data_IF_525355551808
#
_entry.id   IF_525355551808
#
_cell.length_a   1.000
_cell.length_b   1.000
_cell.length_c   1.000
_cell.angle_alpha   90.00
_cell.angle_beta   90.00
_cell.angle_gamma   90.00
#
_symmetry.space_group_name_H-M   'P 1'
#
loop_
_entity.id
_entity.type
_entity.pdbx_description
1 polymer ?
#
# COMPACT_ATOMS: atom_id res chain seq x y z
N UNK A 1 5.08 -21.31 -10.48
CA UNK A 1 4.52 -21.70 -8.47
C UNK A 1 2.97 -21.18 -8.76
N UNK A 2 1.83 -21.76 -7.85
CA UNK A 2 0.67 -21.31 -8.04
C UNK A 2 0.52 -20.21 -6.73
N UNK A 3 0.46 -19.24 -6.97
CA UNK A 3 -0.21 -18.11 -6.34
C UNK A 3 -0.89 -18.40 -5.68
N UNK A 4 -1.14 -19.32 -4.05
CA UNK A 4 -1.98 -18.98 -3.24
C UNK A 4 -2.69 -18.11 -2.98
N UNK A 5 -4.18 -17.86 -3.20
CA UNK A 5 -4.98 -17.50 -3.63
C UNK A 5 -4.89 -16.83 -1.92
N UNK A 6 -4.88 -15.23 -1.99
CA UNK A 6 -4.96 -14.56 -1.08
C UNK A 6 -6.53 -14.65 -0.31
N UNK A 7 -6.90 -15.20 1.15
CA UNK A 7 -8.35 -15.64 1.40
C UNK A 7 -8.86 -13.89 1.70
N UNK A 8 -8.12 -13.55 2.04
CA UNK A 8 -8.62 -12.36 2.81
C UNK A 8 -7.25 -10.85 2.74
N UNK A 9 -7.61 -9.72 2.01
CA UNK A 9 -6.47 -8.67 2.27
C UNK A 9 -6.95 -7.75 2.81
N UNK A 10 -6.15 -7.19 3.24
CA UNK A 10 -6.83 -5.40 3.20
C UNK A 10 -5.60 -4.39 3.13
N UNK A 11 -5.62 -3.07 2.46
CA UNK A 11 -4.53 -2.52 1.96
C UNK A 11 -4.57 -1.17 2.93
N UNK A 12 -3.57 -0.54 3.20
CA UNK A 12 -3.24 0.97 3.82
C UNK A 12 -2.09 1.64 3.51
N UNK A 13 -2.54 2.74 2.98
CA UNK A 13 -1.79 3.35 2.28
C UNK A 13 -0.96 4.90 3.50
N UNK A 14 -0.27 4.90 3.90
CA UNK A 14 0.76 5.92 4.89
C UNK A 14 1.73 6.56 4.20
N UNK A 15 1.21 7.75 3.25
CA UNK A 15 1.82 8.61 2.33
C UNK A 15 3.48 7.89 1.69
N UNK A 16 4.42 7.31 2.14
CA UNK A 16 5.39 6.80 1.35
C UNK A 16 5.35 5.07 1.33
N UNK A 17 4.64 4.92 2.70
CA UNK A 17 4.49 3.25 2.79
C UNK A 17 3.33 3.11 2.27
N UNK A 18 3.07 1.92 2.48
CA UNK A 18 1.93 0.42 2.15
C UNK A 18 1.99 -0.01 2.50
N UNK A 19 0.80 -0.51 3.73
CA UNK A 19 0.85 -1.94 4.66
C UNK A 19 -0.07 -2.65 3.58
N UNK A 20 0.26 -4.01 3.62
CA UNK A 20 -0.52 -5.58 3.00
C UNK A 20 -0.86 -5.99 4.31
N UNK A 21 -1.96 -6.45 4.38
CA UNK A 21 -2.48 -7.70 5.25
C UNK A 21 -3.07 -8.55 5.00
N UNK A 22 -2.82 -9.78 4.61
CA UNK A 22 -3.38 -11.36 3.88
C UNK A 22 -3.42 -11.98 4.65
N UNK A 23 -4.63 -12.55 5.01
CA UNK A 23 -4.48 -14.10 5.35
C UNK A 23 -4.52 -14.77 4.57
N UNK A 24 -3.74 -15.87 4.36
CA UNK A 24 -3.27 -16.83 3.63
C UNK A 24 -3.36 -18.82 4.23
N UNK A 25 -3.90 -19.61 3.62
CA UNK A 25 -3.70 -20.86 3.66
C UNK A 25 -2.24 -21.62 3.45
N UNK A 26 -2.33 -22.39 4.99
CA UNK A 26 -0.95 -23.11 4.79
C UNK A 26 -1.61 -24.21 3.64
N UNK A 27 -0.47 -25.41 3.40
CA UNK A 27 -0.74 -26.65 2.70
C UNK A 27 -1.18 -27.60 3.72
N UNK A 28 -1.92 -27.22 4.92
CA UNK A 28 -2.04 -27.94 5.92
C UNK A 28 -3.97 -27.56 6.08
N UNK A 29 -4.13 -26.77 5.23
CA UNK A 29 -5.35 -25.94 5.71
C UNK A 29 -5.66 -25.04 6.52
N UNK A 30 -4.69 -24.62 7.55
CA UNK A 30 -4.11 -23.66 8.32
C UNK A 30 -4.31 -22.20 7.93
N UNK A 31 -4.32 -21.26 8.78
CA UNK A 31 -4.25 -19.82 8.30
C UNK A 31 -3.14 -18.97 9.09
N UNK A 32 -2.40 -18.26 8.06
CA UNK A 32 -1.49 -17.20 8.52
C UNK A 32 -1.70 -16.39 7.67
N UNK A 33 -1.25 -15.07 9.02
CA UNK A 33 -0.77 -13.67 8.28
C UNK A 33 0.39 -13.22 8.06
N UNK A 34 0.39 -12.19 6.79
CA UNK A 34 1.68 -11.82 6.54
C UNK A 34 1.18 -10.43 6.47
N UNK A 35 2.16 -9.82 7.32
CA UNK A 35 2.17 -8.11 7.21
C UNK A 35 3.05 -7.73 6.16
N UNK A 36 3.25 -7.36 4.91
CA UNK A 36 3.86 -6.19 4.05
C UNK A 36 3.82 -5.20 4.14
N UNK A 37 5.22 -4.33 4.66
CA UNK A 37 5.46 -3.01 4.24
C UNK A 37 6.40 -2.99 3.21
N UNK A 38 5.63 -1.88 2.22
CA UNK A 38 6.43 -1.44 1.03
C UNK A 38 6.39 -0.21 1.24
N UNK A 39 7.63 0.09 1.63
CA UNK A 39 8.35 1.79 1.57
C UNK A 39 8.84 2.20 0.27
N UNK A 40 8.48 3.71 -0.59
CA UNK A 40 8.93 3.86 -1.62
C UNK A 40 9.89 4.73 -1.20
N UNK A 41 11.53 4.85 -1.87
CA UNK A 41 12.42 5.55 -1.89
C UNK A 41 12.81 6.35 -3.07
N UNK A 42 12.99 7.16 -3.07
CA UNK A 42 13.30 8.03 -4.18
C UNK A 42 14.53 8.51 -4.29
N UNK A 43 15.71 8.50 -5.03
CA UNK A 43 16.88 8.80 -4.98
C UNK A 43 17.05 10.39 -5.49
N UNK A 44 18.16 10.86 -5.27
CA UNK A 44 18.11 12.31 -5.45
C UNK A 44 18.33 13.04 -7.28
N UNK A 45 18.62 11.78 -7.96
CA UNK A 45 17.91 11.69 -9.70
C UNK A 45 16.98 11.45 -10.40
N UNK A 46 15.70 11.81 -9.38
CA UNK A 46 13.97 11.37 -9.64
C UNK A 46 13.79 10.10 -9.26
N UNK A 47 15.14 9.08 -9.56
CA UNK A 47 14.40 7.72 -9.88
C UNK A 47 14.08 7.50 -8.43
N UNK A 48 12.47 6.25 -8.29
CA UNK A 48 12.76 5.20 -7.21
C UNK A 48 12.20 3.74 -7.47
N UNK A 49 12.16 3.47 -6.05
CA UNK A 49 12.48 1.92 -5.70
C UNK A 49 11.53 1.38 -4.99
N UNK A 50 10.91 0.72 -4.63
CA UNK A 50 10.33 0.18 -3.81
C UNK A 50 10.92 -0.79 -2.58
N UNK A 51 11.25 -1.10 -1.17
CA UNK A 51 11.82 -1.42 -0.85
C UNK A 51 10.22 -2.80 0.11
N UNK A 52 10.34 -3.76 0.65
CA UNK A 52 9.42 -4.46 0.86
C UNK A 52 10.00 -5.23 2.07
N UNK A 53 9.33 -5.11 3.15
CA UNK A 53 9.64 -5.65 4.40
C UNK A 53 8.35 -6.42 4.75
N UNK A 54 8.58 -7.59 5.12
CA UNK A 54 7.57 -8.97 5.05
C UNK A 54 7.49 -10.30 6.16
N UNK A 55 6.61 -9.76 7.09
CA UNK A 55 6.64 -10.60 8.35
C UNK A 55 5.75 -11.54 8.12
N UNK A 56 5.91 -13.05 8.31
CA UNK A 56 5.18 -14.42 8.02
C UNK A 56 4.72 -14.36 10.01
N UNK A 57 2.98 -14.73 10.27
CA UNK A 57 2.65 -14.51 11.42
C UNK A 57 2.04 -15.43 11.28
N UNK A 58 2.12 -16.91 11.99
CA UNK A 58 1.47 -18.28 12.55
C UNK A 58 0.40 -18.20 13.66
N UNK A 59 -0.67 -18.71 13.71
CA UNK A 59 -1.62 -18.86 14.23
C UNK A 59 -1.40 -19.04 16.23
N UNK A 60 0.02 -20.09 15.93
CA UNK A 60 -0.22 -20.26 17.60
C UNK A 60 0.42 -19.07 18.51
N UNK A 61 1.05 -17.96 17.58
CA UNK A 61 1.61 -16.99 18.12
C UNK A 61 0.55 -15.37 17.92
N UNK A 62 -0.57 -15.87 17.37
CA UNK A 62 -1.49 -14.51 17.48
C UNK A 62 -1.84 -13.97 18.30
N UNK A 63 -2.37 -14.32 19.65
CA UNK A 63 -2.27 -13.88 20.74
C UNK A 63 -1.46 -13.04 21.12
N UNK A 64 -0.58 -13.97 21.27
CA UNK A 64 0.97 -12.81 21.97
C UNK A 64 1.30 -11.60 21.19
N UNK A 65 1.53 -12.27 19.81
CA UNK A 65 1.88 -10.94 19.28
C UNK A 65 0.81 -9.62 19.27
N UNK A 66 -0.51 -10.16 19.13
CA UNK A 66 -1.63 -9.11 19.56
C UNK A 66 -1.80 -8.35 20.69
N UNK A 67 -1.37 -8.88 22.04
CA UNK A 67 -1.29 -8.53 23.05
C UNK A 67 -0.41 -7.05 22.80
N UNK A 68 0.96 -7.85 23.23
CA UNK A 68 2.46 -7.32 22.76
C UNK A 68 2.49 -5.98 21.62
N UNK A 69 1.84 -5.94 19.99
CA UNK A 69 1.58 -4.83 19.69
C UNK A 69 1.14 -4.05 20.40
N UNK A 70 -0.33 -4.30 21.07
CA UNK A 70 -0.98 -3.33 21.41
C UNK A 70 -0.76 -2.36 22.61
N UNK A 71 0.06 -3.29 23.81
CA UNK A 71 0.72 -3.02 24.93
C UNK A 71 1.93 -1.89 24.69
N UNK A 72 2.80 -1.99 23.53
CA UNK A 72 3.46 -1.33 22.64
C UNK A 72 3.45 0.00 21.79
N UNK A 73 1.91 -0.03 21.38
CA UNK A 73 1.06 0.96 20.60
C UNK A 73 0.59 1.96 21.37
N UNK A 74 -0.02 1.35 22.61
CA UNK A 74 -0.24 1.69 24.26
C UNK A 74 0.45 2.73 24.60
N UNK A 75 1.83 2.18 25.17
CA UNK A 75 2.31 2.60 25.83
C UNK A 75 3.58 4.44 24.74
N UNK A 76 3.45 4.34 23.73
CA UNK A 76 3.57 5.32 22.94
C UNK A 76 3.06 6.39 22.93
N UNK A 77 1.04 6.08 22.84
CA UNK A 77 0.38 6.69 22.96
C UNK A 77 0.04 7.31 23.94
N UNK A 78 0.59 6.65 25.43
CA UNK A 78 0.44 7.24 26.52
C UNK A 78 1.65 8.34 26.84
N UNK A 79 3.22 7.76 26.40
CA UNK A 79 3.68 9.02 26.57
C UNK A 79 3.96 10.04 25.64
N UNK A 80 3.42 9.99 24.70
CA UNK A 80 3.79 10.95 23.47
C UNK A 80 2.33 11.96 22.60
N UNK A 81 1.15 11.12 23.20
CA UNK A 81 -0.43 11.46 22.63
C UNK A 81 0.09 10.93 21.37
N UNK A 82 -1.51 11.17 20.81
CA UNK A 82 -1.61 11.00 19.48
C UNK A 82 -1.48 11.86 18.59
N UNK A 83 -0.65 13.09 18.46
CA UNK A 83 -0.09 13.71 17.60
C UNK A 83 0.93 13.46 17.15
N UNK A 84 0.65 13.70 15.87
CA UNK A 84 1.65 12.94 14.68
C UNK A 84 2.68 13.95 14.42
N UNK A 85 4.16 14.71 14.94
CA UNK A 85 4.87 15.17 15.14
C UNK A 85 5.91 15.47 12.93
N UNK A 86 4.75 14.65 12.36
CA UNK A 86 5.80 14.43 11.16
C UNK A 86 5.41 15.97 10.36
N UNK A 87 6.59 15.97 9.74
CA UNK A 87 6.34 17.20 9.05
C UNK A 87 5.04 17.25 7.60
N UNK A 88 4.41 16.14 7.14
CA UNK A 88 3.45 15.97 6.75
C UNK A 88 2.19 15.89 7.64
N UNK A 89 2.11 16.32 8.44
CA UNK A 89 0.89 16.98 9.31
C UNK A 89 1.23 18.04 10.06
N UNK A 90 1.94 19.08 9.86
CA UNK A 90 2.08 20.39 9.65
C UNK A 90 1.37 20.65 8.35
N UNK A 91 -0.10 21.83 8.98
CA UNK A 91 -0.90 22.57 8.95
C UNK A 91 -0.18 23.37 7.30
N UNK A 92 0.92 23.37 7.27
CA UNK A 92 1.83 24.22 5.54
C UNK A 92 2.50 23.07 4.83
N UNK A 93 2.08 21.45 5.12
CA UNK A 93 2.76 20.83 4.05
C UNK A 93 2.87 21.01 2.93
N UNK A 94 2.92 21.77 1.90
CA UNK A 94 2.86 21.86 0.61
C UNK A 94 3.92 20.23 0.14
N UNK A 95 3.10 19.29 -0.48
CA UNK A 95 3.46 17.96 -1.40
C UNK A 95 4.56 19.11 -2.52
N UNK A 96 5.52 18.98 -2.53
CA UNK A 96 5.83 19.47 -3.94
C UNK A 96 5.87 18.43 -4.88
N UNK A 97 4.62 18.63 -5.51
CA UNK A 97 4.40 18.53 -6.90
C UNK A 97 5.75 18.56 -7.99
N UNK A 98 6.47 18.03 -8.47
CA UNK A 98 7.01 18.43 -9.50
C UNK A 98 6.13 18.38 -10.63
N UNK A 99 5.87 19.83 -10.74
CA UNK A 99 5.25 20.02 -12.16
C UNK A 99 6.65 20.22 -13.01
N UNK A 100 6.31 19.04 -13.87
CA UNK A 100 6.58 19.30 -15.79
C UNK A 100 6.49 17.68 -16.30
N UNK A 101 5.12 18.19 -17.19
CA UNK A 101 5.17 19.54 -18.20
C UNK A 101 3.43 19.37 -18.42
N UNK A 102 2.76 20.42 -19.01
CA UNK A 102 1.55 20.23 -19.93
C UNK A 102 1.87 20.51 -21.29
N UNK A 103 1.10 19.65 -22.68
CA UNK A 103 1.36 20.49 -23.46
C UNK A 103 0.21 19.42 -24.32
N UNK A 104 -1.08 19.91 -24.43
CA UNK A 104 -1.70 20.39 -25.38
C UNK A 104 -2.28 19.33 -26.43
N UNK A 105 -3.51 19.47 -27.09
CA UNK A 105 -4.61 20.34 -27.22
C UNK A 105 -5.93 19.05 -26.94
N UNK A 106 -6.99 19.84 -25.98
CA UNK A 106 -8.44 20.38 -26.54
C UNK A 106 -9.07 19.20 -27.53
N UNK A 107 -10.35 19.60 -27.23
CA UNK A 107 -11.69 19.75 -26.74
C UNK A 107 -12.78 18.33 -26.15
N UNK A 108 -13.46 18.15 -25.37
CA UNK A 108 -14.79 17.81 -25.42
C UNK A 108 -15.70 18.60 -24.59
N UNK A 109 -17.04 19.43 -25.10
CA UNK A 109 -17.78 19.42 -24.43
C UNK A 109 -19.07 18.55 -24.34
N UNK A 110 -19.76 17.86 -23.31
CA UNK A 110 -21.18 17.38 -22.75
C UNK A 110 -21.82 16.20 -23.15
N UNK A 111 -21.85 15.42 -21.70
CA UNK A 111 -23.08 14.87 -22.51
C UNK A 111 -23.24 13.36 -22.71
N UNK A 112 -23.26 12.47 -21.92
CA UNK A 112 -24.30 11.34 -21.61
C UNK A 112 -23.94 10.23 -23.20
N UNK A 113 -23.60 8.86 -23.16
CA UNK A 113 -24.30 7.92 -23.87
C UNK A 113 -23.35 6.79 -23.47
N UNK A 114 -24.39 5.73 -23.00
CA UNK A 114 -23.48 3.96 -22.73
C UNK A 114 -22.40 3.31 -23.43
N UNK A 115 -21.96 2.00 -22.67
CA UNK A 115 -21.74 1.02 -23.52
C UNK A 115 -20.52 1.19 -24.75
N UNK A 116 -19.30 0.32 -23.89
CA UNK A 116 -18.82 -1.10 -25.29
C UNK A 116 -17.18 -1.02 -25.13
N UNK A 117 -16.88 -2.55 -24.80
CA UNK A 117 -15.43 -2.91 -24.88
C UNK A 117 -14.48 -2.50 -25.43
N UNK A 118 -13.36 -2.15 -24.71
CA UNK A 118 -12.13 -2.21 -25.84
C UNK A 118 -11.24 -3.18 -24.98
N UNK A 119 -11.22 -4.48 -25.72
CA UNK A 119 -10.19 -5.25 -25.60
C UNK A 119 -9.96 -5.66 -27.67
N UNK A 120 -8.92 -4.40 -27.51
CA UNK A 120 -8.05 -5.37 -28.88
C UNK A 120 -6.21 -4.96 -28.99
N UNK A 121 -6.06 -5.79 -28.31
CA UNK A 121 -4.01 -6.15 -28.71
C UNK A 121 -4.19 -7.14 -29.35
N UNK A 122 -4.02 -6.37 -30.64
CA UNK A 122 -3.27 -7.66 -31.49
C UNK A 122 -1.61 -7.80 -31.45
N UNK A 123 -1.14 -8.67 -31.02
CA UNK A 123 -0.15 -9.32 -31.26
C UNK A 123 0.75 -10.10 -32.13
N UNK A 124 1.52 -8.86 -33.15
CA UNK A 124 2.54 -9.74 -34.33
C UNK A 124 3.59 -10.45 -33.43
N UNK A 125 3.55 -11.12 -34.52
CA UNK A 125 5.24 -12.05 -33.85
C UNK A 125 6.47 -11.20 -33.44
N UNK A 126 6.61 -11.84 -32.49
CA UNK A 126 8.17 -11.59 -32.02
C UNK A 126 8.82 -12.18 -30.80
#
# INVERSE_FOLDING_TARGET
MMEQEEIHSKVMRAGRRTYFFDVRETKAGDYYLTITESKKFTNDDGSFHYKKHKIYLYKEDFLDFKDNLGEMVQYILDEKGAEVISERHQKDYKKEEATEEKGEESAVKDENTETSSFTDIEFEDI
#
